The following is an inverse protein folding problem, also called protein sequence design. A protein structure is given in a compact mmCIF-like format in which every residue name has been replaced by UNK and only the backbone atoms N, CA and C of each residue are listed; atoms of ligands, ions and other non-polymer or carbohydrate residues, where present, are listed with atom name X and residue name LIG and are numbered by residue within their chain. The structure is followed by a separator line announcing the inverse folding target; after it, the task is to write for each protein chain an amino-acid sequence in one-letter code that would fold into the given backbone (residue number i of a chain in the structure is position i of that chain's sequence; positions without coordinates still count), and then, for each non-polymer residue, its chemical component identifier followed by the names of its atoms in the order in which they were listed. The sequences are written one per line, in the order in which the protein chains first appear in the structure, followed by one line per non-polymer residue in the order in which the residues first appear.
data_IF_901802140419
#
_entry.id   IF_901802140419
#
_cell.length_a   1.000
_cell.length_b   1.000
_cell.length_c   1.000
_cell.angle_alpha   90.00
_cell.angle_beta   90.00
_cell.angle_gamma   90.00
#
_symmetry.space_group_name_H-M   'P 1'
#
loop_
_entity.id
_entity.type
_entity.pdbx_description
1 polymer ?
#
# COMPACT_ATOMS: atom_id res chain seq x y z
N UNK A 1 7.58 -9.55 -6.72
CA UNK A 1 7.90 -9.87 -5.44
C UNK A 1 7.30 -11.23 -5.56
N UNK A 2 7.97 -12.44 -4.96
CA UNK A 2 7.04 -13.11 -5.01
C UNK A 2 6.15 -13.26 -4.34
N UNK A 3 6.11 -12.88 -2.76
CA UNK A 3 4.95 -12.33 -2.13
C UNK A 3 4.86 -11.08 -1.75
N UNK A 4 3.50 -10.89 -1.27
CA UNK A 4 2.90 -9.58 -0.87
C UNK A 4 3.94 -9.20 0.58
N UNK A 5 4.55 -8.00 0.49
CA UNK A 5 5.39 -7.89 1.83
C UNK A 5 4.75 -6.88 2.54
N UNK A 6 3.26 -6.11 2.12
CA UNK A 6 2.53 -5.89 3.47
C UNK A 6 1.67 -6.38 4.30
N UNK A 7 0.94 -6.63 5.42
CA UNK A 7 0.30 -7.13 6.01
C UNK A 7 -0.49 -8.12 5.77
N UNK A 8 -0.63 -9.54 5.69
CA UNK A 8 -1.39 -10.35 5.37
C UNK A 8 -2.57 -9.90 5.53
N UNK A 9 -3.81 -9.47 6.57
CA UNK A 9 -4.91 -9.30 7.04
C UNK A 9 -5.41 -8.48 5.50
N UNK A 10 -4.54 -7.52 4.83
CA UNK A 10 -5.08 -6.87 4.11
C UNK A 10 -5.23 -7.58 2.66
N UNK A 11 -4.10 -8.81 2.42
CA UNK A 11 -3.97 -9.45 1.04
C UNK A 11 -5.36 -10.46 1.26
N UNK A 12 -5.42 -10.84 2.41
CA UNK A 12 -6.79 -11.69 2.89
C UNK A 12 -7.76 -11.28 2.52
N UNK A 13 -7.97 -10.03 3.10
CA UNK A 13 -9.26 -9.04 2.63
C UNK A 13 -9.46 -8.79 1.18
N UNK A 14 -8.51 -8.34 0.69
CA UNK A 14 -9.00 -8.11 -0.81
C UNK A 14 -8.79 -9.86 -1.39
N UNK A 15 -8.69 -10.83 -1.29
CA UNK A 15 -8.74 -12.04 -1.48
C UNK A 15 -10.13 -12.43 -1.25
N UNK A 16 -10.96 -12.12 -0.14
CA UNK A 16 -11.76 -12.39 0.67
C UNK A 16 -13.34 -12.04 -0.54
N UNK A 17 -13.03 -10.76 -1.20
CA UNK A 17 -14.08 -10.33 -2.10
C UNK A 17 -13.43 -10.38 -3.41
N UNK A 18 -12.96 -11.14 -3.52
CA UNK A 18 -12.79 -11.99 -5.09
C UNK A 18 -11.75 -11.03 -5.78
N UNK A 19 -10.84 -10.59 -5.30
CA UNK A 19 -10.01 -9.48 -5.75
C UNK A 19 -8.37 -10.46 -5.89
N UNK A 20 -8.11 -10.66 -7.64
CA UNK A 20 -7.09 -11.88 -7.79
C UNK A 20 -6.02 -10.78 -7.34
N UNK A 21 -4.87 -11.34 -6.70
CA UNK A 21 -3.05 -11.43 -6.48
C UNK A 21 -2.29 -11.55 -6.99
N UNK A 22 -1.54 -10.96 -7.98
CA UNK A 22 -0.59 -11.50 -8.80
C UNK A 22 0.55 -11.52 -8.45
N UNK A 23 1.35 -12.15 -7.34
CA UNK A 23 2.37 -11.51 -7.01
C UNK A 23 3.90 -12.08 -8.45
N UNK A 24 4.65 -11.75 -7.85
CA UNK A 24 5.74 -11.41 -9.26
C UNK A 24 5.40 -11.10 -10.72
N UNK A 25 4.38 -9.76 -10.81
CA UNK A 25 4.14 -9.75 -12.03
C UNK A 25 4.42 -8.07 -11.90
N UNK A 26 4.17 -7.79 -13.54
CA UNK A 26 4.35 -6.14 -13.29
C UNK A 26 3.27 -5.74 -14.52
N UNK A 27 2.97 -4.33 -15.00
CA UNK A 27 1.70 -4.18 -15.98
C UNK A 27 2.94 -3.97 -16.78
N UNK A 28 2.93 -4.31 -18.11
CA UNK A 28 3.52 -4.51 -19.69
C UNK A 28 3.38 -2.90 -20.45
N UNK A 29 2.19 -3.05 -20.32
CA UNK A 29 1.27 -1.92 -20.97
C UNK A 29 -0.19 -0.76 -20.44
N UNK A 30 -0.40 -0.14 -20.89
CA UNK A 30 -1.96 0.53 -20.21
C UNK A 30 -2.23 0.94 -21.96
N UNK A 31 -3.27 0.28 -22.29
CA UNK A 31 -3.88 -0.21 -23.71
C UNK A 31 -4.97 1.34 -23.82
N UNK A 32 -4.98 1.92 -25.13
CA UNK A 32 -6.33 2.76 -25.20
C UNK A 32 -5.36 3.98 -25.96
N UNK A 33 -6.34 5.12 -26.37
CA UNK A 33 -6.06 6.56 -26.86
C UNK A 33 -6.19 7.74 -26.33
N UNK A 34 -7.09 7.84 -25.56
CA UNK A 34 -7.33 8.85 -24.39
C UNK A 34 -7.67 8.49 -23.25
N UNK A 35 -7.96 7.48 -22.93
CA UNK A 35 -8.10 6.81 -21.74
C UNK A 35 -7.65 5.38 -21.70
N UNK A 36 -7.80 4.99 -20.47
CA UNK A 36 -7.22 3.21 -20.57
C UNK A 36 -8.15 2.55 -20.57
N UNK A 37 -8.41 1.05 -21.88
CA UNK A 37 -9.13 0.41 -21.39
C UNK A 37 -9.04 -0.78 -21.55
N UNK A 38 -7.72 -1.33 -21.28
CA UNK A 38 -6.99 -2.63 -20.68
C UNK A 38 -5.79 -2.12 -20.35
N UNK A 39 -5.30 -3.37 -19.53
CA UNK A 39 -3.75 -3.52 -18.64
C UNK A 39 -3.36 -4.65 -19.33
N UNK A 40 -2.00 -4.63 -19.82
CA UNK A 40 -1.80 -5.94 -20.12
C UNK A 40 -0.48 -6.10 -19.11
N UNK A 41 -0.53 -7.18 -17.96
CA UNK A 41 0.26 -7.68 -17.56
C UNK A 41 1.52 -8.88 -17.95
N UNK A 42 2.56 -9.11 -16.99
CA UNK A 42 3.25 -10.08 -17.25
C UNK A 42 4.10 -10.95 -16.06
N UNK A 43 4.26 -12.18 -15.33
CA UNK A 43 5.07 -12.70 -14.73
C UNK A 43 6.48 -11.79 -14.85
N UNK A 44 7.41 -11.50 -14.31
CA UNK A 44 8.65 -11.20 -14.12
C UNK A 44 9.33 -11.95 -13.68
N UNK A 45 11.06 -12.21 -14.02
CA UNK A 45 11.97 -12.94 -12.89
C UNK A 45 12.56 -12.05 -12.05
N UNK A 46 13.43 -12.75 -11.65
CA UNK A 46 14.55 -12.21 -10.28
C UNK A 46 15.10 -10.72 -10.62
N UNK A 47 15.48 -10.35 -12.04
CA UNK A 47 16.08 -9.33 -12.72
C UNK A 47 14.93 -7.98 -12.95
N UNK A 48 13.63 -8.47 -12.20
CA UNK A 48 12.39 -8.03 -12.60
C UNK A 48 12.23 -7.83 -14.87
N UNK A 49 12.42 -8.82 -15.12
CA UNK A 49 12.37 -8.83 -16.40
C UNK A 49 11.42 -9.30 -16.84
N UNK A 50 10.47 -9.33 -17.83
CA UNK A 50 9.22 -9.97 -18.15
C UNK A 50 9.24 -10.84 -18.93
N UNK A 51 9.16 -12.61 -18.37
CA UNK A 51 8.71 -13.49 -19.24
C UNK A 51 7.39 -13.61 -20.52
N UNK A 52 8.16 -13.83 -21.65
CA UNK A 52 7.81 -13.46 -23.08
C UNK A 52 6.27 -15.10 -23.00
N UNK A 53 5.20 -14.69 -23.32
CA UNK A 53 4.22 -15.93 -23.13
C UNK A 53 3.50 -15.94 -21.65
N UNK A 54 3.67 -14.78 -20.76
CA UNK A 54 2.81 -14.94 -19.56
C UNK A 54 1.53 -14.25 -19.53
N UNK A 55 1.75 -13.26 -20.67
CA UNK A 55 0.74 -11.99 -20.36
C UNK A 55 -0.34 -12.68 -20.49
N UNK A 56 -1.24 -11.52 -19.69
CA UNK A 56 -2.73 -11.31 -19.58
C UNK A 56 -3.56 -10.11 -19.80
N UNK A 57 -4.26 -9.80 -20.58
CA UNK A 57 -4.86 -8.39 -20.68
C UNK A 57 -5.83 -8.53 -19.94
N UNK A 58 -6.49 -7.59 -19.05
CA UNK A 58 -7.53 -7.01 -18.28
C UNK A 58 -8.34 -5.54 -18.69
N UNK A 59 -9.29 -5.95 -19.38
CA UNK A 59 -10.35 -4.63 -19.55
C UNK A 59 -10.62 -3.90 -17.86
N UNK A 60 -10.13 -2.63 -18.06
CA UNK A 60 -10.17 -1.23 -17.02
C UNK A 60 -10.10 0.02 -17.54
N UNK A 61 -11.06 1.05 -17.15
CA UNK A 61 -10.77 1.91 -17.56
C UNK A 61 -10.09 2.96 -16.26
N UNK A 62 -9.66 1.94 -15.44
CA UNK A 62 -8.76 2.82 -14.29
C UNK A 62 -7.57 2.34 -14.18
N UNK A 63 -6.10 2.64 -13.47
CA UNK A 63 -4.99 2.07 -13.37
C UNK A 63 -4.70 3.22 -12.02
N UNK A 64 -4.87 1.96 -11.29
CA UNK A 64 -4.45 2.82 -9.56
C UNK A 64 -2.67 1.96 -9.32
N UNK A 65 -1.63 3.16 -9.83
CA UNK A 65 -0.14 2.80 -9.48
C UNK A 65 0.20 2.89 -8.19
N UNK A 66 0.10 1.91 -7.32
CA UNK A 66 1.57 2.11 -6.15
C UNK A 66 2.40 2.41 -6.36
N UNK A 67 2.98 3.33 -6.41
CA UNK A 67 4.27 3.91 -6.28
C UNK A 67 5.16 3.99 -5.12
N UNK A 68 6.64 3.24 -5.26
CA UNK A 68 7.29 3.60 -4.31
C UNK A 68 7.61 4.49 -3.88
N UNK A 69 8.09 5.21 -2.76
CA UNK A 69 8.12 6.48 -2.31
C UNK A 69 9.96 6.45 -2.30
N UNK A 70 10.43 7.53 -2.89
CA UNK A 70 11.86 8.31 -2.64
C UNK A 70 11.90 9.21 -1.20
N UNK A 71 12.63 9.20 -0.53
CA UNK A 71 13.00 10.50 0.52
C UNK A 71 13.71 11.52 -0.46
N UNK A 72 12.86 12.23 -0.15
CA UNK A 72 13.26 14.12 -0.28
C UNK A 72 13.61 14.49 0.76
N UNK A 73 15.15 14.24 0.57
CA UNK A 73 16.22 14.36 1.67
C UNK A 73 17.54 15.54 1.32
N UNK A 74 17.05 15.86 -0.18
CA UNK A 74 18.02 16.45 -0.94
C UNK A 74 18.52 18.11 0.10
N UNK A 75 17.62 18.66 0.44
CA UNK A 75 17.66 20.18 1.57
C UNK A 75 18.56 19.90 2.95
N UNK A 76 18.20 18.39 3.48
CA UNK A 76 18.88 17.95 4.59
C UNK A 76 20.36 17.65 4.06
N UNK A 77 20.57 17.31 3.16
CA UNK A 77 21.64 16.87 2.77
C UNK A 77 22.66 17.95 1.83
N UNK A 78 22.32 18.39 1.30
CA UNK A 78 22.71 20.03 1.02
C UNK A 78 23.19 20.89 2.31
N UNK A 79 22.21 20.76 3.58
CA UNK A 79 22.55 21.67 4.48
C UNK A 79 23.24 20.97 5.36
N UNK A 80 23.46 19.80 5.33
CA UNK A 80 24.73 19.26 6.28
C UNK A 80 25.93 19.05 5.43
N UNK A 81 26.23 19.36 4.25
CA UNK A 81 27.15 19.83 3.55
C UNK A 81 27.90 20.87 3.53
N UNK A 82 26.51 21.75 3.85
CA UNK A 82 27.36 23.43 4.13
C UNK A 82 27.29 23.89 5.30
N UNK A 83 27.15 22.86 6.33
CA UNK A 83 27.38 22.94 7.54
C UNK A 83 26.10 23.31 8.55
N UNK A 84 25.24 23.71 8.04
CA UNK A 84 24.04 24.56 8.31
C UNK A 84 23.42 23.02 9.43
N UNK A 85 23.33 23.86 10.32
CA UNK A 85 22.49 23.02 11.19
C UNK A 85 20.94 22.39 10.87
N UNK A 86 20.99 21.38 10.74
CA UNK A 86 19.27 20.38 9.89
C UNK A 86 18.91 19.19 11.06
N UNK A 87 17.74 19.35 10.81
CA UNK A 87 17.41 17.84 11.53
C UNK A 87 16.24 17.28 10.27
N UNK A 88 16.20 15.70 10.44
CA UNK A 88 14.62 15.10 9.28
C UNK A 88 13.58 15.11 9.87
N UNK A 89 12.69 14.88 9.26
CA UNK A 89 11.45 14.45 9.85
C UNK A 89 10.81 13.56 8.81
N UNK A 90 9.59 12.68 9.29
CA UNK A 90 8.98 11.89 8.06
C UNK A 90 9.77 11.30 6.84
N UNK A 91 9.46 11.47 6.09
CA UNK A 91 9.63 10.74 4.77
C UNK A 91 11.28 11.48 4.03
N UNK A 92 11.14 12.88 4.92
CA UNK A 92 12.42 13.48 4.68
C UNK A 92 13.71 12.49 5.45
N UNK A 93 13.76 11.96 6.34
CA UNK A 93 14.29 11.26 7.55
C UNK A 93 14.53 9.21 6.84
N UNK A 94 12.94 9.28 6.57
CA UNK A 94 13.19 7.52 5.99
C UNK A 94 11.66 7.37 5.38
N UNK A 95 11.30 6.60 5.02
CA UNK A 95 9.74 6.11 4.36
C UNK A 95 9.38 4.70 5.39
N UNK A 96 8.26 5.47 6.39
CA UNK A 96 8.29 4.54 7.42
C UNK A 96 7.01 4.37 7.29
N UNK A 97 6.26 3.66 8.63
CA UNK A 97 4.61 3.76 8.27
C UNK A 97 4.12 4.90 9.16
N UNK A 98 2.94 5.56 8.89
CA UNK A 98 2.51 6.93 9.62
C UNK A 98 2.72 7.20 10.91
N UNK A 99 2.09 5.99 11.94
CA UNK A 99 2.66 6.27 13.53
C UNK A 99 3.62 6.59 13.52
N UNK A 100 5.36 5.99 12.87
CA UNK A 100 6.77 5.92 12.83
C UNK A 100 6.99 7.01 12.55
N UNK A 101 6.47 7.82 11.28
CA UNK A 101 6.65 9.22 10.76
C UNK A 101 6.68 10.26 12.09
N UNK A 102 5.06 9.93 12.54
CA UNK A 102 4.82 10.65 13.47
C UNK A 102 5.36 11.21 14.80
N UNK A 103 6.28 9.57 15.27
CA UNK A 103 6.98 9.45 15.97
C UNK A 103 8.10 10.58 16.20
N UNK A 104 8.84 10.20 15.12
CA UNK A 104 10.16 10.49 14.06
C UNK A 104 9.76 12.01 14.35
N UNK A 105 9.05 12.96 13.41
CA UNK A 105 9.12 14.31 13.80
C UNK A 105 8.40 14.90 15.00
N UNK A 106 7.72 14.29 16.33
CA UNK A 106 7.73 14.35 17.59
C UNK A 106 9.40 14.90 17.99
N UNK A 107 10.08 13.26 18.18
CA UNK A 107 11.53 13.49 18.52
C UNK A 107 12.47 14.40 17.80
N UNK A 108 12.65 14.76 16.08
CA UNK A 108 13.03 15.77 16.06
C UNK A 108 12.06 17.29 16.32
N UNK A 109 11.34 17.61 16.59
CA UNK A 109 10.61 18.84 16.97
C UNK A 109 11.47 18.69 18.51
N UNK A 110 11.62 18.35 19.31
CA UNK A 110 11.96 18.22 20.38
C UNK A 110 13.92 18.47 20.61
N UNK A 111 14.53 17.80 19.87
CA UNK A 111 15.70 18.15 19.55
C UNK A 111 15.97 19.56 18.90
N UNK A 112 15.12 20.45 17.79
CA UNK A 112 15.46 21.33 17.82
C UNK A 112 15.47 22.20 18.93
N UNK A 113 14.01 22.37 19.52
CA UNK A 113 14.09 23.12 20.56
C UNK A 113 14.95 22.95 21.88
N UNK A 114 15.27 21.91 22.19
CA UNK A 114 16.69 21.45 23.18
C UNK A 114 17.70 22.45 22.82
N UNK A 115 17.93 22.33 21.04
CA UNK A 115 19.34 23.16 21.15
C UNK A 115 19.32 24.43 20.88
N UNK A 116 17.70 24.86 20.57
CA UNK A 116 17.77 26.48 20.43
C UNK A 116 17.69 27.25 22.13
N UNK A 117 17.31 26.01 22.99
CA UNK A 117 17.33 26.63 24.24
C UNK A 117 18.80 26.43 25.23
N UNK A 118 19.92 26.10 24.27
CA UNK A 118 21.18 25.23 24.68
C UNK A 118 21.17 24.43 25.49
N UNK A 119 20.28 23.47 25.45
CA UNK A 119 20.36 22.51 26.67
C UNK A 119 20.85 20.93 26.04
N UNK A 120 21.88 20.81 27.05
CA UNK A 120 23.10 19.67 26.68
C UNK A 120 22.52 18.51 26.79
N UNK A 121 21.29 17.87 27.32
CA UNK A 121 20.59 17.10 27.89
C UNK A 121 19.91 16.46 26.47
N UNK A 122 19.76 15.40 26.64
CA UNK A 122 18.43 14.45 25.89
C UNK A 122 17.14 14.77 26.70
N UNK A 123 16.41 16.10 26.35
CA UNK A 123 14.85 15.27 26.83
C UNK A 123 13.99 14.28 26.17
N UNK A 124 14.78 13.38 25.48
CA UNK A 124 13.05 12.74 24.64
C UNK A 124 13.63 11.59 25.24
N UNK A 125 12.44 11.12 25.68
CA UNK A 125 12.41 9.84 26.22
C UNK A 125 12.50 8.46 25.44
N UNK A 126 13.41 7.28 25.98
CA UNK A 126 13.61 6.36 25.70
C UNK A 126 12.38 5.71 25.06
N UNK A 127 11.83 5.45 25.56
CA UNK A 127 10.34 4.85 24.97
C UNK A 127 9.87 5.12 24.06
N UNK A 128 10.04 6.63 23.37
CA UNK A 128 9.48 7.25 22.27
C UNK A 128 10.40 6.75 21.15
N UNK A 129 11.78 6.04 21.06
CA UNK A 129 12.57 5.37 20.02
C UNK A 129 12.53 4.21 19.61
N UNK A 130 12.16 3.55 20.61
CA UNK A 130 11.52 2.26 20.98
C UNK A 130 10.40 1.98 20.61
N UNK A 131 9.46 3.01 20.61
CA UNK A 131 7.65 2.85 19.71
C UNK A 131 7.83 2.98 18.10
N UNK A 132 9.27 4.06 18.24
CA UNK A 132 9.36 3.76 16.84
C UNK A 132 9.53 3.26 16.25
N UNK A 133 10.57 2.23 16.51
CA UNK A 133 10.89 1.10 16.12
C UNK A 133 10.22 -0.20 16.21
N UNK A 134 9.36 0.06 16.84
CA UNK A 134 8.28 -1.58 17.25
C UNK A 134 7.26 -1.06 15.99
N UNK A 135 6.99 -0.13 15.62
CA UNK A 135 6.19 0.46 14.55
C UNK A 135 6.85 0.40 13.24
N UNK A 136 8.34 0.30 12.96
CA UNK A 136 8.77 -0.03 11.27
C UNK A 136 8.63 -1.38 11.52
N UNK A 137 8.68 -2.27 12.56
CA UNK A 137 8.80 -3.61 12.16
C UNK A 137 8.17 -4.37 11.11
N UNK A 138 8.90 -4.90 10.52
CA UNK A 138 7.94 -5.75 9.33
C UNK A 138 7.56 -6.78 9.78
N UNK A 139 6.32 -7.31 9.11
CA UNK A 139 5.60 -8.17 9.43
C UNK A 139 6.30 -9.20 9.89
N UNK A 140 5.98 -10.33 10.75
CA UNK A 140 6.40 -11.24 11.86
C UNK A 140 6.06 -12.66 11.26
N UNK A 141 6.04 -13.60 12.15
CA UNK A 141 5.52 -15.37 11.79
C UNK A 141 4.13 -14.97 11.28
N UNK A 142 4.01 -15.55 10.36
CA UNK A 142 2.72 -16.21 10.39
C UNK A 142 2.14 -17.73 10.86
N UNK A 143 1.57 -17.67 12.12
CA UNK A 143 1.37 -18.58 12.96
C UNK A 143 0.04 -19.72 12.47
N UNK A 144 -0.68 -20.54 12.87
CA UNK A 144 -1.75 -21.31 12.54
C UNK A 144 -2.77 -20.80 13.60
N UNK A 145 -4.54 -21.04 12.95
CA UNK A 145 -5.38 -20.90 13.60
C UNK A 145 -5.22 -21.51 15.40
N UNK A 146 -5.48 -20.93 15.95
CA UNK A 146 -6.00 -20.83 17.74
C UNK A 146 -7.15 -21.96 17.41
N UNK A 147 -7.20 -22.64 18.94
CA UNK A 147 -7.87 -24.08 18.63
C UNK A 147 -9.14 -23.34 19.51
N UNK A 148 -10.36 -23.94 19.09
CA UNK A 148 -11.43 -23.19 19.75
C UNK A 148 -12.49 -24.48 19.63
N UNK A 149 -12.87 -25.19 20.68
CA UNK A 149 -13.41 -26.15 20.70
C UNK A 149 -14.90 -25.70 21.34
N UNK A 150 -15.17 -24.52 21.26
CA UNK A 150 -16.21 -23.98 21.53
C UNK A 150 -17.26 -23.69 20.98
N UNK A 151 -18.78 -24.60 21.20
CA UNK A 151 -20.18 -24.67 20.00
C UNK A 151 -20.57 -24.26 20.80
N UNK A 152 -20.93 -23.08 22.28
CA UNK A 152 -21.85 -22.58 23.00
C UNK A 152 -21.36 -21.11 23.17
N UNK A 153 -22.61 -20.30 23.28
CA UNK A 153 -22.29 -18.94 23.73
C UNK A 153 -22.32 -18.10 22.67
N UNK A 154 -21.74 -16.79 22.67
CA UNK A 154 -20.85 -16.02 21.55
C UNK A 154 -19.39 -16.09 22.06
N UNK A 155 -18.48 -15.83 20.66
CA UNK A 155 -17.20 -15.49 20.85
C UNK A 155 -16.80 -15.05 19.64
N UNK A 156 -15.43 -14.67 19.65
CA UNK A 156 -14.68 -13.96 18.62
C UNK A 156 -13.82 -15.29 17.23
N UNK A 157 -13.91 -15.16 16.55
CA UNK A 157 -12.47 -16.36 16.25
C UNK A 157 -12.26 -15.47 15.00
N UNK A 158 -10.33 -14.95 15.70
CA UNK A 158 -9.80 -14.14 15.37
C UNK A 158 -8.66 -14.80 14.23
N UNK A 159 -9.15 -14.50 12.62
CA UNK A 159 -8.43 -14.16 11.52
C UNK A 159 -7.21 -13.87 11.26
N UNK A 160 -7.05 -12.96 12.52
CA UNK A 160 -5.42 -12.10 11.96
C UNK A 160 -4.09 -13.07 13.07
N UNK A 161 -3.26 -14.21 11.85
CA UNK A 161 -2.21 -15.06 11.90
C UNK A 161 -1.07 -14.31 12.25
N UNK A 162 -1.01 -13.14 11.60
CA UNK A 162 0.49 -12.99 11.40
C UNK A 162 0.40 -11.84 12.52
N UNK A 163 2.23 -11.63 12.72
CA UNK A 163 2.47 -10.37 13.84
C UNK A 163 2.90 -9.33 13.25
N UNK A 164 2.02 -8.66 13.87
CA UNK A 164 2.13 -7.42 12.74
C UNK A 164 1.90 -5.94 14.43
N UNK A 165 2.30 -4.89 13.93
CA UNK A 165 2.14 -4.18 15.04
C UNK A 165 0.65 -3.18 15.23
N UNK A 166 -0.06 -4.25 15.71
CA UNK A 166 -1.99 -3.73 15.37
C UNK A 166 -2.20 -4.76 17.11
N UNK A 167 -3.62 -3.45 17.80
CA UNK A 167 -4.02 -4.19 18.90
C UNK A 167 -5.19 -3.67 18.96
N UNK A 168 -5.96 -2.81 18.49
CA UNK A 168 -7.39 -2.14 18.88
C UNK A 168 -8.40 -3.49 18.73
N UNK A 169 -8.80 -4.44 18.51
CA UNK A 169 -9.09 -5.56 18.93
C UNK A 169 -9.10 -6.07 21.14
N UNK A 170 -7.93 -5.92 21.56
CA UNK A 170 -7.66 -6.01 22.59
C UNK A 170 -8.01 -4.50 23.47
N UNK A 171 -7.81 -3.22 22.93
CA UNK A 171 -8.17 -2.65 23.79
C UNK A 171 -9.22 -2.27 23.73
N UNK A 172 -10.39 -2.47 22.68
CA UNK A 172 -11.83 -2.11 22.88
C UNK A 172 -12.90 -3.00 23.38
N UNK A 173 -12.38 -3.78 23.99
CA UNK A 173 -12.86 -5.18 24.37
C UNK A 173 -13.52 -4.92 25.99
N UNK A 174 -14.51 -4.74 26.04
CA UNK A 174 -15.19 -4.27 27.43
C UNK A 174 -15.20 -5.79 28.86
N UNK A 175 -14.74 -6.83 28.37
CA UNK A 175 -14.44 -8.13 29.40
C UNK A 175 -13.12 -8.71 28.73
N UNK A 176 -12.36 -7.71 28.46
CA UNK A 176 -10.76 -7.71 28.15
C UNK A 176 -10.39 -9.65 28.11
N UNK A 177 -10.81 -10.12 27.33
CA UNK A 177 -11.39 -11.38 26.45
C UNK A 177 -10.50 -11.39 25.56
N UNK A 178 -9.70 -10.49 24.51
CA UNK A 178 -9.04 -10.37 23.85
C UNK A 178 -8.00 -9.87 24.13
N UNK A 179 -6.52 -10.80 24.19
CA UNK A 179 -5.26 -10.42 24.31
C UNK A 179 -3.76 -10.49 23.59
N UNK A 180 -3.07 -9.58 23.64
CA UNK A 180 -1.88 -10.70 22.62
C UNK A 180 -1.50 -11.37 23.49
N UNK A 181 -1.11 -12.67 22.45
CA UNK A 181 0.03 -14.00 23.06
C UNK A 181 0.95 -13.60 24.15
N UNK A 182 1.59 -12.67 23.64
CA UNK A 182 2.84 -12.55 24.76
C UNK A 182 2.69 -11.17 25.79
N UNK A 183 1.40 -9.83 25.34
CA UNK A 183 1.56 -8.64 25.90
C UNK A 183 1.98 -8.00 24.77
N UNK A 184 3.39 -8.00 23.79
CA UNK A 184 3.33 -7.19 23.06
C UNK A 184 2.45 -6.74 21.88
N UNK A 185 3.00 -5.66 21.27
CA UNK A 185 1.94 -5.20 20.09
C UNK A 185 1.89 -6.25 18.86
N UNK A 186 3.06 -6.59 18.63
CA UNK A 186 3.57 -7.45 17.95
C UNK A 186 2.45 -8.83 17.49
N UNK A 187 2.36 -9.08 18.71
CA UNK A 187 1.91 -10.45 18.97
C UNK A 187 0.64 -10.85 18.39
N UNK A 188 0.08 -11.86 18.00
CA UNK A 188 -1.25 -12.20 17.43
C UNK A 188 -2.43 -12.16 18.51
N UNK A 189 -3.47 -11.94 18.50
CA UNK A 189 -4.31 -11.65 19.38
C UNK A 189 -4.98 -13.00 19.65
N UNK A 190 -5.53 -13.40 20.90
CA UNK A 190 -5.93 -14.50 21.53
C UNK A 190 -7.32 -14.72 21.99
N UNK A 191 -8.07 -15.05 22.19
CA UNK A 191 -9.30 -15.17 22.48
C UNK A 191 -9.09 -15.85 24.16
N UNK A 192 -9.53 -15.47 25.20
CA UNK A 192 -9.32 -16.15 26.21
C UNK A 192 -10.74 -15.03 27.66
N UNK A 193 -11.46 -15.95 27.52
CA UNK A 193 -12.58 -14.84 28.45
C UNK A 193 -13.96 -15.28 27.74
N UNK A 194 -15.17 -14.26 28.63
CA UNK A 194 -16.24 -14.11 28.12
C UNK A 194 -16.81 -13.35 27.13
N UNK A 195 -16.95 -13.79 25.89
CA UNK A 195 -17.75 -12.51 25.28
C UNK A 195 -19.20 -12.38 25.01
N UNK A 196 -19.68 -11.25 25.32
CA UNK A 196 -21.06 -11.20 25.33
C UNK A 196 -21.54 -10.78 24.16
N UNK A 197 -21.45 -10.50 22.80
CA UNK A 197 -21.22 -10.06 21.45
C UNK A 197 -21.44 -9.24 20.92
N UNK A 198 -20.82 -7.91 21.80
CA UNK A 198 -20.90 -6.61 21.62
C UNK A 198 -20.47 -5.89 20.11
N UNK A 199 -20.20 -6.19 19.23
CA UNK A 199 -19.60 -6.30 17.82
C UNK A 199 -18.53 -5.01 18.21
N UNK A 200 -17.89 -4.95 19.21
CA UNK A 200 -17.09 -3.93 19.04
C UNK A 200 -15.49 -3.88 18.39
N UNK A 201 -14.85 -5.38 18.81
CA UNK A 201 -14.04 -6.00 18.17
C UNK A 201 -14.27 -6.06 16.36
N UNK A 202 -15.12 -6.30 16.10
CA UNK A 202 -15.51 -6.30 14.73
C UNK A 202 -15.36 -4.91 13.95
N UNK A 203 -16.15 -3.66 14.89
CA UNK A 203 -15.98 -2.33 13.95
C UNK A 203 -14.40 -2.02 14.31
N UNK A 204 -13.92 -1.87 15.23
CA UNK A 204 -12.62 -1.33 15.08
C UNK A 204 -11.69 -2.25 14.63
N UNK A 205 -11.48 -3.27 13.79
CA UNK A 205 -10.58 -4.14 12.89
C UNK A 205 -9.83 -3.55 11.78
N UNK A 206 -8.62 -2.89 11.56
CA UNK A 206 -8.76 -2.59 10.30
C UNK A 206 -8.43 -3.26 9.04
N UNK A 207 -8.37 -4.81 9.70
CA UNK A 207 -8.04 -6.15 8.79
C UNK A 207 -9.50 -6.68 8.60
N UNK A 208 -10.53 -6.55 8.83
CA UNK A 208 -11.98 -6.77 9.06
C UNK A 208 -11.63 -8.22 9.03
N UNK A 209 -10.62 -8.56 10.00
CA UNK A 209 -9.96 -10.38 10.43
C UNK A 209 -10.52 -10.36 11.42
N UNK A 210 -11.55 -10.13 12.08
CA UNK A 210 -12.34 -11.02 12.97
C UNK A 210 -13.83 -11.22 12.64
N UNK A 211 -14.82 -12.32 13.02
CA UNK A 211 -15.92 -12.73 12.80
C UNK A 211 -16.50 -13.15 14.27
N UNK A 212 -18.18 -12.86 14.81
CA UNK A 212 -18.45 -13.08 15.42
C UNK A 212 -19.14 -14.34 15.57
N UNK A 213 -19.24 -15.83 16.32
CA UNK A 213 -19.63 -16.83 16.33
C UNK A 213 -21.05 -17.01 17.35
N UNK A 214 -22.20 -16.94 17.12
CA UNK A 214 -22.99 -16.76 17.81
C UNK A 214 -24.30 -18.11 18.14
N UNK A 215 -23.68 -19.56 19.00
CA UNK A 215 -25.00 -20.41 18.91
C UNK A 215 -25.79 -20.14 20.01
N UNK A 216 -26.26 -19.14 20.81
CA UNK A 216 -27.30 -18.82 21.94
C UNK A 216 -28.79 -19.12 21.25
N UNK A 217 -29.19 -18.70 19.86
CA UNK A 217 -29.82 -19.41 19.22
C UNK A 217 -30.39 -20.28 18.57
N UNK A 218 -29.48 -21.23 17.98
CA UNK A 218 -29.66 -22.18 17.17
C UNK A 218 -28.25 -22.62 17.46
N UNK A 219 -28.05 -23.56 17.35
CA UNK A 219 -26.71 -24.66 17.91
C UNK A 219 -26.25 -25.66 16.79
N UNK A 220 -27.05 -25.81 15.64
CA UNK A 220 -26.95 -26.61 14.37
C UNK A 220 -26.66 -25.34 13.37
N UNK A 221 -27.22 -24.04 13.24
CA UNK A 221 -27.00 -23.02 12.57
C UNK A 221 -26.88 -21.97 13.12
N UNK A 222 -25.59 -21.65 13.83
CA UNK A 222 -25.42 -20.30 14.71
C UNK A 222 -24.96 -19.17 13.59
N UNK A 223 -24.95 -18.30 13.80
CA UNK A 223 -25.14 -17.02 13.39
C UNK A 223 -23.68 -16.62 13.57
N UNK A 224 -23.32 -16.34 12.16
CA UNK A 224 -21.94 -15.60 11.62
C UNK A 224 -21.96 -13.84 11.80
N UNK A 225 -21.68 -13.16 12.69
CA UNK A 225 -21.39 -11.79 12.12
C UNK A 225 -20.41 -11.41 11.53
N UNK A 226 -20.10 -10.93 10.18
CA UNK A 226 -18.81 -10.44 9.41
C UNK A 226 -19.17 -8.68 9.25
N UNK A 227 -17.97 -7.99 9.52
CA UNK A 227 -17.91 -6.51 9.38
C UNK A 227 -17.73 -6.35 7.96
N UNK A 228 -18.46 -5.16 7.44
CA UNK A 228 -18.00 -5.21 5.62
C UNK A 228 -18.16 -3.20 5.67
N UNK A 229 -17.14 -3.05 4.61
CA UNK A 229 -16.99 -1.52 4.89
C UNK A 229 -16.86 -0.77 3.31
N UNK A 230 -17.60 -1.41 2.59
CA UNK A 230 -17.56 -0.99 0.49
C UNK A 230 -18.62 -0.51 0.92
N UNK A 231 -18.52 0.82 0.78
CA UNK A 231 -20.10 1.48 0.50
C UNK A 231 -20.68 1.83 -0.79
N UNK A 232 -20.11 1.58 -1.97
CA UNK A 232 -20.45 1.63 -3.09
C UNK A 232 -20.83 0.08 -3.72
N UNK A 233 -21.26 -0.61 -3.24
CA UNK A 233 -21.62 -1.98 -2.94
C UNK A 233 -22.47 -2.80 -2.34
N UNK A 234 -23.76 -1.85 -2.11
CA UNK A 234 -24.61 -2.28 -0.63
C UNK A 234 -25.01 -3.73 -0.65
N UNK A 235 -25.14 -3.95 0.55
CA UNK A 235 -26.09 -5.31 1.11
C UNK A 235 -27.11 -5.52 1.34
N UNK A 236 -28.21 -6.53 1.13
CA UNK A 236 -29.43 -6.22 1.69
C UNK A 236 -30.05 -7.73 2.29
N UNK A 237 -30.54 -7.36 3.29
CA UNK A 237 -31.43 -8.75 3.90
C UNK A 237 -31.44 -9.64 3.06
N UNK A 238 -32.04 -11.20 2.55
CA UNK A 238 -32.06 -11.85 1.36
C UNK A 238 -31.32 -11.61 0.43
N UNK A 239 -29.96 -10.97 0.18
CA UNK A 239 -29.07 -11.60 -1.00
C UNK A 239 -28.06 -12.46 -0.72
N UNK A 240 -28.17 -13.32 -1.83
CA UNK A 240 -27.43 -14.41 -1.48
C UNK A 240 -25.71 -13.84 -1.70
N UNK A 241 -24.63 -14.72 -0.59
CA UNK A 241 -23.44 -14.27 -1.03
C UNK A 241 -22.48 -15.71 -0.36
N UNK A 242 -21.39 -15.80 -1.60
CA UNK A 242 -20.38 -16.96 -1.48
C UNK A 242 -19.76 -16.54 -0.30
N UNK A 243 -19.86 -17.23 0.72
CA UNK A 243 -18.68 -17.09 2.17
C UNK A 243 -17.61 -17.92 1.56
N UNK A 244 -16.40 -17.27 2.37
CA UNK A 244 -15.08 -17.81 2.42
C UNK A 244 -14.25 -17.74 3.30
N UNK A 245 -13.53 -18.95 3.44
CA UNK A 245 -12.34 -19.17 4.44
C UNK A 245 -11.04 -18.17 4.45
N UNK A 246 -10.16 -18.30 5.44
CA UNK A 246 -9.14 -16.78 5.07
C UNK A 246 -8.10 -16.64 3.85
N UNK A 247 -8.30 -17.92 3.18
CA UNK A 247 -7.22 -17.90 2.24
C UNK A 247 -8.03 -17.95 0.78
N UNK A 248 -9.71 -17.22 1.10
CA UNK A 248 -10.52 -17.53 0.08
C UNK A 248 -11.40 -18.81 -0.37
N UNK A 249 -10.74 -19.64 0.08
CA UNK A 249 -12.01 -20.90 -0.76
C UNK A 249 -13.32 -20.53 -0.16
N UNK A 250 -13.75 -20.97 -1.44
CA UNK A 250 -15.58 -20.84 -1.46
C UNK A 250 -16.57 -22.04 -0.12
N UNK A 251 -16.99 -21.80 1.06
CA UNK A 251 -17.51 -22.20 1.80
C UNK A 251 -19.19 -22.85 1.37
N UNK A 252 -19.95 -21.97 0.38
CA UNK A 252 -21.24 -22.12 -0.31
C UNK A 252 -21.59 -20.90 0.10
N UNK A 253 -22.76 -20.96 -0.56
CA UNK A 253 -23.63 -19.30 -1.01
C UNK A 253 -24.66 -19.85 0.01
N UNK A 254 -25.26 -18.24 0.97
CA UNK A 254 -25.89 -18.52 1.72
C UNK A 254 -26.57 -17.09 2.06
N UNK A 255 -27.75 -16.59 2.52
CA UNK A 255 -28.29 -15.75 2.41
C UNK A 255 -27.81 -14.58 3.84
N UNK A 256 -27.74 -13.59 3.32
CA UNK A 256 -27.98 -12.58 4.48
C UNK A 256 -29.33 -12.51 5.19
N UNK A 257 -29.13 -12.46 6.40
CA UNK A 257 -30.03 -13.05 7.26
C UNK A 257 -30.21 -11.71 8.20
N UNK A 258 -29.08 -11.03 8.71
CA UNK A 258 -29.53 -9.33 8.98
C UNK A 258 -28.39 -8.64 8.70
N UNK A 259 -28.34 -7.05 8.34
CA UNK A 259 -27.21 -6.13 8.15
C UNK A 259 -27.86 -5.02 9.18
N UNK A 260 -26.92 -4.64 9.61
CA UNK A 260 -26.66 -3.55 11.10
C UNK A 260 -25.95 -2.97 10.61
N UNK A 261 -26.37 -1.07 10.05
CA UNK A 261 -25.29 -0.12 9.48
C UNK A 261 -24.68 0.67 10.78
N UNK A 262 -23.49 0.80 10.60
CA UNK A 262 -22.94 1.65 11.36
C UNK A 262 -22.11 3.26 10.84
N UNK A 263 -22.80 4.19 10.63
CA UNK A 263 -22.90 5.27 9.63
C UNK A 263 -21.34 6.08 10.06
N UNK A 264 -21.21 6.17 11.08
CA UNK A 264 -19.92 7.20 11.63
C UNK A 264 -19.02 6.37 11.77
N UNK A 265 -18.88 4.77 11.63
CA UNK A 265 -17.63 4.51 11.27
C UNK A 265 -17.78 3.67 9.86
N UNK A 266 -18.36 3.43 9.24
CA UNK A 266 -18.61 3.65 7.45
C UNK A 266 -18.30 2.48 7.21
N UNK A 267 -19.30 1.38 8.17
CA UNK A 267 -18.93 0.04 8.22
C UNK A 267 -20.28 -0.75 8.67
N UNK A 268 -20.45 -1.37 8.51
CA UNK A 268 -21.78 -2.61 8.45
C UNK A 268 -21.46 -4.04 9.15
N UNK A 269 -22.66 -4.56 9.94
CA UNK A 269 -22.13 -5.80 10.30
C UNK A 269 -23.11 -6.62 9.85
N UNK A 270 -22.55 -8.21 8.87
CA UNK A 270 -23.40 -8.69 7.90
C UNK A 270 -23.66 -9.92 8.65
N UNK A 271 -25.44 -10.35 8.57
CA UNK A 271 -25.24 -11.63 9.66
C UNK A 271 -25.79 -12.89 8.63
N UNK A 272 -25.13 -14.08 8.61
CA UNK A 272 -25.24 -15.40 8.00
C UNK A 272 -25.67 -16.41 8.97
N UNK A 273 -26.82 -17.61 8.84
CA UNK A 273 -26.70 -18.62 9.46
C UNK A 273 -26.43 -19.36 8.41
N UNK A 274 -25.01 -20.45 9.46
CA UNK A 274 -24.25 -21.12 8.67
C UNK A 274 -24.29 -22.51 9.69
N UNK A 275 -24.15 -23.46 8.67
CA UNK A 275 -23.66 -25.28 9.86
C UNK A 275 -22.68 -24.60 10.41
N UNK A 276 -23.26 -25.44 11.69
CA UNK A 276 -21.38 -25.22 12.88
C UNK A 276 -20.12 -25.88 12.21
N UNK A 277 -20.23 -26.59 11.36
CA UNK A 277 -19.21 -27.17 10.31
C UNK A 277 -18.38 -26.33 9.76
N UNK A 278 -19.05 -25.38 9.65
CA UNK A 278 -18.21 -24.09 8.63
C UNK A 278 -18.15 -22.67 9.50
N UNK A 279 -19.29 -22.72 10.42
CA UNK A 279 -19.02 -21.30 11.16
C UNK A 279 -17.88 -21.14 11.72
N UNK A 280 -17.04 -21.53 12.22
CA UNK A 280 -15.69 -20.76 12.68
C UNK A 280 -14.68 -20.64 11.75
N UNK A 281 -15.04 -21.02 10.09
CA UNK A 281 -13.94 -20.85 9.00
C UNK A 281 -14.24 -19.99 8.36
N UNK A 282 -15.72 -19.56 8.18
CA UNK A 282 -16.20 -18.33 7.19
C UNK A 282 -15.19 -16.75 8.33
N UNK A 283 -14.66 -16.53 7.67
CA UNK A 283 -13.97 -15.33 7.72
C UNK A 283 -14.48 -14.29 6.61
N UNK A 284 -15.11 -14.24 5.60
CA UNK A 284 -15.80 -13.58 5.05
C UNK A 284 -16.93 -13.87 3.95
N UNK A 285 -17.36 -13.01 2.91
CA UNK A 285 -17.86 -13.21 1.92
C UNK A 285 -17.49 -12.58 -0.01
N UNK A 286 -17.80 -12.90 -0.65
CA UNK A 286 -17.26 -12.78 -2.09
C UNK A 286 -18.17 -11.25 -2.42
N UNK A 287 -17.98 -10.24 -2.95
CA UNK A 287 -18.53 -8.92 -3.33
C UNK A 287 -18.42 -9.26 -5.45
N UNK A 288 -17.15 -9.47 -5.61
CA UNK A 288 -16.63 -9.21 -6.96
C UNK A 288 -16.78 -10.42 -7.83
N UNK A 289 -17.79 -10.33 -9.23
CA UNK A 289 -17.80 -11.55 -9.92
C UNK A 289 -16.61 -12.22 -10.39
N UNK A 290 -16.40 -13.41 -10.45
CA UNK A 290 -15.82 -14.13 -11.15
C UNK A 290 -15.27 -13.17 -12.76
N UNK A 291 -15.99 -13.10 -13.74
CA UNK A 291 -15.78 -13.00 -14.88
C UNK A 291 -14.99 -10.99 -14.54
N UNK A 292 -15.15 -10.84 -14.14
CA UNK A 292 -14.66 -9.28 -13.93
C UNK A 292 -13.08 -9.24 -13.88
N UNK A 293 -12.85 -10.65 -13.09
CA UNK A 293 -11.36 -10.53 -12.90
C UNK A 293 -10.63 -11.68 -14.40
N UNK A 294 -11.37 -11.91 -14.92
CA UNK A 294 -10.93 -12.83 -15.89
C UNK A 294 -10.35 -12.03 -16.88
N UNK A 295 -8.56 -12.62 -17.56
CA UNK A 295 -8.61 -11.76 -18.20
C UNK A 295 -9.10 -12.63 -19.85
N UNK A 296 -8.85 -11.19 -20.45
CA UNK A 296 -9.40 -11.16 -22.35
C UNK A 296 -8.47 -12.26 -23.03
N UNK A 297 -9.35 -12.79 -23.96
CA UNK A 297 -9.29 -14.07 -24.90
C UNK A 297 -7.86 -13.91 -25.40
N UNK A 298 -7.08 -12.92 -25.99
CA UNK A 298 -5.71 -12.28 -26.64
C UNK A 298 -5.45 -10.90 -25.60
N UNK A 299 -4.04 -11.39 -25.29
CA UNK A 299 -3.51 -10.51 -24.77
C UNK A 299 -3.11 -9.09 -25.69
N UNK A 300 -3.57 -8.07 -25.48
CA UNK A 300 -3.12 -6.67 -26.42
C UNK A 300 -1.63 -6.41 -26.03
N UNK A 301 -0.58 -6.67 -27.02
CA UNK A 301 0.69 -5.79 -26.24
C UNK A 301 1.47 -4.65 -26.99
N UNK A 302 1.49 -3.93 -26.87
CA UNK A 302 2.08 -2.44 -27.22
C UNK A 302 3.62 -2.14 -27.03
N UNK A 303 3.93 -2.98 -28.44
CA UNK A 303 5.53 -2.85 -28.84
C UNK A 303 6.27 -1.66 -28.97
N UNK A 304 5.60 -0.79 -28.55
CA UNK A 304 6.82 0.64 -28.60
C UNK A 304 5.50 1.65 -28.00
N UNK A 305 5.83 2.50 -26.98
CA UNK A 305 5.72 4.08 -26.82
C UNK A 305 5.49 5.02 -28.16
N UNK A 306 4.31 5.17 -28.29
CA UNK A 306 3.88 6.31 -29.39
C UNK A 306 5.14 7.28 -29.71
N UNK A 307 5.51 7.52 -31.12
CA UNK A 307 6.61 8.29 -31.13
C UNK A 307 5.86 9.76 -31.09
N UNK A 308 4.74 10.46 -31.01
CA UNK A 308 4.26 11.67 -30.64
C UNK A 308 4.07 11.62 -28.97
N UNK A 309 4.03 10.76 -28.09
CA UNK A 309 3.69 11.27 -26.64
C UNK A 309 4.99 12.17 -26.22
N UNK A 310 4.87 12.70 -25.24
CA UNK A 310 5.67 13.71 -24.57
C UNK A 310 6.43 13.28 -23.31
N UNK A 311 7.57 13.34 -23.57
CA UNK A 311 9.20 13.10 -22.85
C UNK A 311 9.04 13.89 -21.82
N UNK A 312 9.19 15.54 -22.47
CA UNK A 312 9.22 16.48 -21.35
C UNK A 312 7.84 17.41 -21.97
N UNK A 313 7.15 17.60 -20.84
CA UNK A 313 5.87 18.60 -20.91
C UNK A 313 6.56 20.13 -20.69
N UNK A 314 7.18 20.85 -19.44
CA UNK A 314 7.73 21.78 -19.98
C UNK A 314 8.41 22.36 -21.11
N UNK A 315 9.06 21.41 -22.02
CA UNK A 315 9.22 22.26 -22.94
C UNK A 315 9.01 21.37 -24.45
N UNK A 316 7.82 20.80 -24.14
CA UNK A 316 7.54 20.18 -25.14
C UNK A 316 8.13 19.51 -26.02
N UNK A 317 9.11 18.39 -25.18
CA UNK A 317 9.95 17.43 -26.23
C UNK A 317 9.16 15.73 -26.62
N UNK A 318 8.90 15.20 -27.66
CA UNK A 318 8.64 14.08 -27.82
C UNK A 318 9.57 12.59 -27.73
N UNK A 319 8.65 11.73 -27.45
CA UNK A 319 9.61 10.28 -27.93
C UNK A 319 10.49 10.25 -28.68
N UNK A 320 9.66 10.68 -29.88
CA UNK A 320 10.73 10.97 -31.28
C UNK A 320 11.67 11.58 -31.38
N UNK A 321 11.72 12.60 -30.60
CA UNK A 321 12.74 13.36 -31.30
C UNK A 321 14.03 13.09 -29.92
N UNK A 322 13.77 12.26 -28.60
CA UNK A 322 14.47 11.62 -28.17
C UNK A 322 14.92 10.33 -28.93
N UNK A 323 14.55 9.68 -29.36
CA UNK A 323 14.75 8.17 -29.46
C UNK A 323 15.61 8.82 -30.97
N UNK A 324 15.29 9.91 -31.78
CA UNK A 324 16.22 9.89 -32.74
C UNK A 324 17.59 10.22 -32.59
N UNK A 325 17.96 11.13 -31.20
CA UNK A 325 19.19 11.08 -30.85
C UNK A 325 19.94 10.07 -30.21
N UNK A 326 18.87 8.88 -29.50
CA UNK A 326 19.66 7.67 -29.36
C UNK A 326 20.03 6.61 -30.40
N UNK A 327 19.19 6.84 -31.77
CA UNK A 327 19.75 5.71 -32.43
C UNK A 327 21.16 6.65 -33.45
N UNK A 328 20.80 7.73 -33.21
CA UNK A 328 22.68 8.44 -33.54
C UNK A 328 23.73 8.01 -32.53
N UNK A 329 23.45 7.78 -31.49
CA UNK A 329 24.45 6.46 -30.59
C UNK A 329 24.83 7.75 -29.14
N UNK A 330 23.86 8.76 -29.07
CA UNK A 330 23.97 9.35 -27.71
C UNK A 330 23.25 9.04 -26.50
N UNK A 331 24.51 8.69 -26.08
CA UNK A 331 23.85 7.97 -24.34
C UNK A 331 24.15 9.16 -23.28
N UNK A 332 24.51 10.39 -23.12
CA UNK A 332 24.64 11.39 -22.56
C UNK A 332 23.41 12.32 -22.35
N UNK A 333 23.06 12.11 -21.26
CA UNK A 333 21.33 12.96 -20.70
C UNK A 333 21.81 14.47 -20.77
N UNK A 334 23.17 15.13 -20.61
CA UNK A 334 23.27 16.80 -20.82
C UNK A 334 23.39 17.28 -22.46
N UNK A 335 23.80 16.17 -22.99
CA UNK A 335 23.53 16.30 -24.95
C UNK A 335 21.97 16.09 -25.27
N UNK A 336 21.47 15.15 -24.83
CA UNK A 336 19.85 15.07 -25.14
C UNK A 336 19.35 16.60 -24.61
N UNK A 337 19.75 16.82 -23.74
CA UNK A 337 18.99 17.80 -22.99
C UNK A 337 19.55 19.35 -23.27
N UNK A 338 20.90 19.75 -23.98
CA UNK A 338 21.26 20.80 -24.82
C UNK A 338 20.72 20.95 -26.18
N UNK A 339 20.32 19.40 -26.59
CA UNK A 339 19.86 19.54 -27.99
C UNK A 339 18.38 19.34 -28.12
N UNK A 340 17.97 18.95 -27.20
CA UNK A 340 15.76 18.87 -26.92
C UNK A 340 15.85 19.96 -25.84
N UNK A 341 16.18 20.34 -24.81
CA UNK A 341 16.39 21.23 -23.67
C UNK A 341 15.17 20.61 -22.95
N UNK A 342 15.10 19.15 -22.86
CA UNK A 342 14.52 18.20 -21.57
C UNK A 342 15.20 17.87 -20.78
N UNK A 343 14.19 18.90 -19.62
CA UNK A 343 14.65 19.39 -18.62
C UNK A 343 15.63 20.17 -18.01
N UNK A 344 15.47 20.96 -18.63
CA UNK A 344 15.48 22.97 -18.53
C UNK A 344 14.58 23.79 -17.95
N UNK A 345 13.15 22.45 -18.03
CA UNK A 345 12.14 23.33 -17.06
C UNK A 345 11.94 23.51 -15.77
N UNK A 346 11.11 24.14 -15.11
CA UNK A 346 11.26 24.31 -13.76
C UNK A 346 11.04 23.13 -12.80
N UNK A 347 10.66 22.33 -13.26
CA UNK A 347 11.10 20.85 -12.87
C UNK A 347 12.46 20.09 -12.36
N UNK A 348 13.09 20.50 -13.24
CA UNK A 348 14.65 20.44 -12.94
C UNK A 348 14.72 19.20 -13.56
N UNK A 349 14.06 18.35 -14.53
CA UNK A 349 14.59 17.08 -14.90
C UNK A 349 13.78 15.83 -14.56
N UNK A 350 13.08 16.12 -13.06
CA UNK A 350 12.84 15.11 -12.19
C UNK A 350 11.51 14.36 -12.60
N UNK A 351 11.23 14.76 -13.47
CA UNK A 351 10.23 13.56 -14.81
C UNK A 351 10.56 13.22 -15.52
N UNK A 352 11.07 13.77 -16.67
CA UNK A 352 12.02 13.40 -18.47
C UNK A 352 12.73 12.81 -18.12
N UNK A 353 13.42 12.78 -16.93
CA UNK A 353 15.30 12.07 -16.51
C UNK A 353 14.79 10.49 -16.93
N UNK A 354 14.15 10.20 -16.00
CA UNK A 354 13.63 8.71 -15.62
C UNK A 354 12.56 8.01 -17.34
N UNK A 355 11.78 9.11 -17.72
CA UNK A 355 11.63 8.77 -19.07
C UNK A 355 12.40 8.40 -19.88
N UNK A 356 13.59 9.28 -20.34
CA UNK A 356 14.26 9.42 -21.29
C UNK A 356 15.53 7.86 -20.78
N UNK A 357 15.82 7.85 -19.18
CA UNK A 357 16.40 6.77 -18.89
C UNK A 357 15.74 5.36 -19.86
N UNK A 358 14.20 5.20 -19.47
CA UNK A 358 13.62 4.17 -19.80
C UNK A 358 13.59 3.51 -21.79
N UNK A 359 13.38 5.22 -22.33
CA UNK A 359 14.12 5.09 -23.77
C UNK A 359 14.82 4.51 -24.32
N UNK A 360 16.09 5.20 -23.66
CA UNK A 360 17.92 4.61 -23.89
C UNK A 360 17.57 2.82 -23.92
N UNK A 361 17.08 2.48 -22.46
CA UNK A 361 16.70 0.90 -21.77
C UNK A 361 16.36 0.22 -23.07
N UNK A 362 14.72 0.97 -23.55
CA UNK A 362 14.27 0.07 -24.68
C UNK A 362 14.68 -0.02 -25.91
N UNK A 363 15.58 0.86 -26.34
CA UNK A 363 16.86 0.92 -27.59
C UNK A 363 18.26 -0.46 -27.36
N UNK A 364 18.08 -0.50 -25.90
CA UNK A 364 19.08 -1.59 -25.45
C UNK A 364 19.97 -1.38 -25.31
N UNK A 365 20.17 0.18 -24.36
CA UNK A 365 21.06 0.87 -23.95
C UNK A 365 21.89 0.22 -22.18
N UNK A 366 22.69 -0.17 -22.07
CA UNK A 366 22.61 -0.26 -20.47
C UNK A 366 22.82 0.99 -20.22
N UNK A 367 22.19 0.53 -18.38
CA UNK A 367 22.34 2.26 -17.48
C UNK A 367 23.66 2.39 -17.48
N UNK A 368 24.78 1.32 -17.10
CA UNK A 368 25.62 1.77 -17.24
C UNK A 368 26.49 2.99 -18.30
N UNK A 369 26.02 2.79 -19.30
CA UNK A 369 26.16 3.58 -20.58
C UNK A 369 25.92 4.80 -20.25
N UNK A 370 24.60 5.62 -19.40
CA UNK A 370 24.30 6.13 -19.39
C UNK A 370 24.73 7.49 -18.94
N UNK A 371 25.41 8.43 -19.19
CA UNK A 371 26.28 9.56 -18.76
C UNK A 371 24.64 10.34 -18.19
N UNK A 372 24.99 10.50 -16.45
CA UNK A 372 23.90 11.18 -15.63
C UNK A 372 23.96 12.73 -15.82
N UNK A 373 22.89 13.75 -15.83
CA UNK A 373 22.35 15.01 -15.91
C UNK A 373 23.09 15.39 -14.62
N UNK A 374 24.26 16.69 -15.16
CA UNK A 374 25.16 17.67 -13.75
C UNK A 374 23.82 17.61 -13.04
N UNK A 375 24.13 17.83 -11.60
CA UNK A 375 23.25 17.68 -10.51
C UNK A 375 23.77 19.11 -10.04
N UNK A 376 22.82 20.48 -10.17
CA UNK A 376 23.05 21.97 -9.32
C UNK A 376 22.62 22.09 -7.83
N UNK A 377 23.53 22.45 -7.02
CA UNK A 377 23.19 22.92 -6.08
C UNK A 377 22.03 23.94 -5.91
N UNK A 378 20.83 23.93 -5.10
CA UNK A 378 20.30 24.59 -4.77
C UNK A 378 18.85 25.30 -5.79
N UNK A 379 17.62 24.26 -5.67
CA UNK A 379 16.83 24.11 -6.93
C UNK A 379 15.68 25.49 -6.84
N UNK A 380 15.48 26.02 -5.88
CA UNK A 380 14.55 26.87 -5.14
C UNK A 380 15.12 28.08 -6.01
N UNK A 381 13.84 28.33 -7.12
CA UNK A 381 14.06 29.43 -7.72
C UNK A 381 13.66 30.66 -6.74
N UNK A 382 14.55 31.44 -6.47
CA UNK A 382 14.33 32.48 -5.49
C UNK A 382 14.32 34.16 -6.29
N UNK A 383 13.57 34.83 -5.39
CA UNK A 383 13.30 36.00 -6.50
C UNK A 383 14.69 36.74 -6.26
N UNK A 384 14.86 37.82 -7.23
CA UNK A 384 16.11 38.68 -7.69
C UNK A 384 16.43 39.39 -6.20
N UNK A 385 15.03 39.98 -5.70
CA UNK A 385 15.13 40.56 -4.45
C UNK A 385 15.57 40.08 -3.17
N UNK A 386 16.17 38.77 -3.33
CA UNK A 386 16.32 38.10 -2.15
C UNK A 386 17.93 37.94 -2.12
N UNK A 387 18.56 38.22 -3.36
CA UNK A 387 20.02 38.17 -3.37
C UNK A 387 20.08 39.92 -2.69
N UNK A 388 21.15 39.61 -1.82
CA UNK A 388 21.96 41.10 -1.71
C UNK A 388 22.30 42.29 -3.15
N UNK A 389 21.77 43.11 -2.65
CA UNK A 389 21.99 44.40 -3.81
C UNK A 389 23.09 45.00 -3.06
N UNK A 390 24.07 45.20 -3.66
CA UNK A 390 25.45 46.05 -3.44
C UNK A 390 25.19 47.31 -2.56
N UNK A 391 23.89 47.63 -2.22
CA UNK A 391 23.24 48.54 -1.40
C UNK A 391 22.42 48.42 -0.11
N UNK A 392 22.72 47.25 0.33
CA UNK A 392 22.15 46.67 2.03
C UNK A 392 23.05 47.14 2.52
N UNK A 393 23.58 48.61 2.93
CA UNK A 393 23.74 48.81 4.28
C UNK A 393 23.25 48.89 5.36
#
# INVERSE_FOLDING_TARGET
MPVCGGYKVHSDKLRRFGIPIYPSHSILCANGKEAVESITIAEIDKNFQPLPGTEKTFACDTILIAVGLNPLSEFTLEAMEAGIPVEAAGDALEIAEASSAMFNGKIAGVKIAAELKGNKDNPIPDKWYAKAEELKSPPGITKSYQKCDKEEGVFPVLHCLQEIPCNPCTTVCPTNSIKTEDGSLIAVPVYQGSCIGCGKCLLICPGLAITLVDYRKDKENPTVSIVYEVANYPVKIGDKKILNDIDANELGEYIITAVQDFPKQHTQIVKFQVPKAIAKKVAGFRIQNKNVSTPLGNPVILEKTSDEAMVCLCERVSVSQVRELIKKGITDLNQIKAITRAGMGPCGSKTCEVLIKGLLRAEGIPEKEVVPNTKRPLFIEIPLEKFPDERAK
#
